data_IF_526995714580
#
_entry.id   IF_526995714580
#
_cell.length_a   1.000
_cell.length_b   1.000
_cell.length_c   1.000
_cell.angle_alpha   90.00
_cell.angle_beta   90.00
_cell.angle_gamma   90.00
#
_symmetry.space_group_name_H-M   'P 1'
#
loop_
_entity.id
_entity.type
_entity.pdbx_description
1 polymer ?
#
# COMPACT_ATOMS: atom_id res chain seq x y z
N UNK A 1 -7.35 -0.66 -1.03
CA UNK A 1 -6.92 -0.97 -2.05
C UNK A 1 -7.47 -1.77 -2.60
N UNK A 2 -7.62 -1.68 -4.08
CA UNK A 2 -8.10 -2.37 -5.49
C UNK A 2 -7.57 -2.98 -6.26
N UNK A 3 -8.39 -4.49 -6.84
CA UNK A 3 -7.40 -4.89 -7.83
C UNK A 3 -7.70 -5.46 -9.30
N UNK A 4 -7.10 -5.61 -10.15
CA UNK A 4 -8.28 -5.67 -11.55
C UNK A 4 -8.31 -7.67 -11.74
N UNK A 5 -9.00 -7.83 -12.51
CA UNK A 5 -9.26 -9.49 -12.97
C UNK A 5 -8.30 -9.95 -13.38
N UNK A 6 -7.28 -9.31 -13.58
CA UNK A 6 -5.38 -9.76 -13.58
C UNK A 6 -5.13 -10.35 -12.17
N UNK A 7 -5.40 -9.89 -11.21
CA UNK A 7 -4.83 -10.28 -9.93
C UNK A 7 -4.03 -8.94 -9.67
N UNK A 8 -3.90 -7.96 -10.41
CA UNK A 8 -2.96 -7.42 -9.93
C UNK A 8 -3.57 -5.89 -9.21
N UNK A 9 -2.62 -5.41 -7.97
CA UNK A 9 -3.11 -4.81 -6.91
C UNK A 9 -3.04 -3.24 -7.09
N UNK A 10 -3.73 -2.36 -6.71
CA UNK A 10 -3.50 -0.72 -7.11
C UNK A 10 -4.31 -0.12 -5.96
N UNK A 11 -3.39 1.16 -5.72
CA UNK A 11 -4.76 2.15 -5.09
C UNK A 11 -5.94 2.94 -5.96
N UNK A 12 -7.06 2.26 -5.56
CA UNK A 12 -8.35 2.95 -6.20
C UNK A 12 -8.15 3.82 -7.23
N UNK A 13 -7.29 5.40 -6.64
CA UNK A 13 -7.70 6.57 -7.34
C UNK A 13 -6.92 6.43 -7.90
N UNK A 14 -5.44 6.07 -7.98
CA UNK A 14 -4.21 5.72 -9.13
C UNK A 14 -4.74 4.43 -10.32
N UNK A 15 -5.37 3.39 -10.20
CA UNK A 15 -5.74 2.90 -11.03
C UNK A 15 -7.13 3.60 -12.01
N UNK A 16 -8.01 4.32 -11.49
CA UNK A 16 -9.05 4.82 -11.99
C UNK A 16 -8.61 6.10 -12.70
N UNK A 17 -7.36 6.61 -12.56
CA UNK A 17 -7.11 7.66 -13.56
C UNK A 17 -6.64 6.75 -14.55
N UNK A 18 -5.28 5.90 -14.39
CA UNK A 18 -4.94 5.07 -15.18
C UNK A 18 -5.97 4.79 -16.56
N UNK A 19 -7.11 3.74 -15.64
CA UNK A 19 -8.32 2.98 -16.72
C UNK A 19 -8.50 4.32 -17.57
N UNK A 20 -9.15 5.91 -17.24
CA UNK A 20 -9.37 6.65 -18.34
C UNK A 20 -8.40 7.19 -18.86
N UNK A 21 -7.17 6.92 -18.55
CA UNK A 21 -6.36 7.03 -20.42
C UNK A 21 -6.38 6.22 -21.08
N UNK A 22 -5.87 4.91 -20.42
CA UNK A 22 -5.50 3.31 -21.22
C UNK A 22 -6.11 2.34 -20.50
N UNK A 23 -7.43 1.43 -21.22
CA UNK A 23 -8.09 0.45 -20.67
C UNK A 23 -7.07 -0.96 -20.59
N UNK A 24 -6.22 -0.99 -19.70
CA UNK A 24 -5.28 -1.76 -19.84
C UNK A 24 -4.40 -1.82 -18.25
N UNK A 25 -4.00 -3.14 -17.91
CA UNK A 25 -3.14 -3.18 -16.51
C UNK A 25 -1.89 -2.83 -16.61
N UNK A 26 -1.55 -1.77 -16.14
CA UNK A 26 0.11 -1.14 -15.96
C UNK A 26 1.30 -2.22 -16.04
N UNK A 27 1.04 -3.20 -14.99
CA UNK A 27 1.81 -4.40 -15.10
C UNK A 27 2.07 -5.32 -16.38
N UNK A 28 0.72 -6.15 -16.79
CA UNK A 28 0.73 -7.22 -17.69
C UNK A 28 -0.04 -6.57 -18.99
N UNK A 29 -0.54 -5.54 -18.62
CA UNK A 29 -1.05 -4.88 -20.27
C UNK A 29 -2.48 -5.83 -20.80
N UNK A 30 -3.15 -6.58 -19.59
CA UNK A 30 -4.46 -7.36 -20.02
C UNK A 30 -5.65 -6.22 -20.58
N UNK A 31 -6.54 -6.20 -21.08
CA UNK A 31 -7.54 -5.72 -21.05
C UNK A 31 -7.98 -5.78 -20.05
N UNK A 32 -8.59 -4.47 -19.47
CA UNK A 32 -9.26 -3.54 -18.22
C UNK A 32 -9.79 -2.56 -18.03
N UNK A 33 -11.57 -2.80 -17.43
CA UNK A 33 -12.38 -1.73 -17.66
C UNK A 33 -12.59 -0.93 -16.57
N UNK A 34 -12.82 0.11 -16.30
CA UNK A 34 -13.42 0.85 -14.78
C UNK A 34 -14.41 0.09 -14.11
N UNK A 35 -15.70 -0.52 -14.56
CA UNK A 35 -16.22 -1.97 -14.05
C UNK A 35 -15.86 -3.25 -13.41
N UNK A 36 -14.66 -3.52 -13.63
CA UNK A 36 -13.94 -4.31 -13.29
C UNK A 36 -12.66 -3.97 -12.72
N UNK A 37 -12.98 -3.09 -11.71
CA UNK A 37 -12.61 -2.94 -10.99
C UNK A 37 -12.91 -3.49 -9.62
N UNK A 38 -12.18 -4.48 -8.63
CA UNK A 38 -13.17 -4.90 -7.14
C UNK A 38 -12.17 -4.01 -5.69
N UNK A 39 -13.13 -3.31 -5.40
CA UNK A 39 -13.23 -2.68 -4.06
C UNK A 39 -12.79 -3.29 -3.13
N UNK A 40 -13.63 -4.42 -2.77
CA UNK A 40 -14.37 -4.65 -1.87
C UNK A 40 -13.39 -5.22 -0.21
N UNK A 41 -12.06 -5.05 -0.79
CA UNK A 41 -11.62 -4.87 1.03
C UNK A 41 -11.49 -3.69 1.82
N UNK A 42 -12.55 -3.22 2.05
CA UNK A 42 -12.43 -2.53 3.12
C UNK A 42 -12.33 -2.85 4.09
N UNK A 43 -10.87 -2.38 4.97
CA UNK A 43 -10.58 -2.69 6.40
C UNK A 43 -11.12 -1.52 6.40
N UNK A 44 -12.27 -1.69 7.34
CA UNK A 44 -13.16 -0.59 8.64
C UNK A 44 -11.32 -0.84 9.63
N UNK A 45 -10.45 0.11 9.59
CA UNK A 45 -9.86 0.48 10.75
C UNK A 45 -11.40 1.46 11.63
N UNK A 46 -11.81 0.85 12.55
CA UNK A 46 -12.79 1.56 13.61
C UNK A 46 -11.98 2.43 14.62
N UNK A 47 -11.17 3.44 14.16
CA UNK A 47 -10.91 4.50 15.26
C UNK A 47 -11.82 5.24 15.13
N UNK A 48 -12.68 5.57 16.38
CA UNK A 48 -13.44 6.84 16.34
C UNK A 48 -12.64 7.83 17.10
N UNK A 49 -12.08 9.17 16.76
CA UNK A 49 -12.37 10.24 17.39
C UNK A 49 -10.72 10.99 18.05
N UNK A 50 -10.51 11.69 17.34
CA UNK A 50 -10.63 13.06 17.45
C UNK A 50 -9.75 14.58 17.17
N UNK A 51 -10.15 15.16 16.12
CA UNK A 51 -9.90 16.53 15.41
C UNK A 51 -9.76 17.64 16.84
N UNK A 52 -8.69 17.99 17.42
CA UNK A 52 -8.44 19.00 17.79
C UNK A 52 -7.06 19.88 17.54
N UNK A 53 -7.53 20.95 16.78
CA UNK A 53 -5.70 21.81 16.60
C UNK A 53 -5.27 22.10 18.00
N UNK A 54 -3.96 22.78 17.53
CA UNK A 54 -3.02 23.46 18.72
C UNK A 54 -2.29 23.11 19.72
N UNK A 55 -1.03 23.00 19.24
CA UNK A 55 -0.27 23.56 19.67
C UNK A 55 1.46 22.99 19.49
N UNK A 56 2.08 23.37 18.92
CA UNK A 56 3.43 22.93 19.20
C UNK A 56 4.29 22.92 19.76
N UNK A 57 4.95 22.19 20.83
CA UNK A 57 5.58 21.85 21.73
C UNK A 57 6.80 20.72 21.31
N UNK A 58 7.90 22.03 20.96
CA UNK A 58 9.69 21.06 20.88
C UNK A 58 9.76 20.45 22.77
N UNK A 59 10.93 19.79 21.92
CA UNK A 59 11.89 18.91 22.82
C UNK A 59 11.12 18.47 24.49
N UNK A 60 11.83 16.88 25.02
CA UNK A 60 12.90 16.35 24.16
C UNK A 60 13.47 14.64 24.92
N UNK A 61 13.68 14.09 24.19
CA UNK A 61 14.34 12.69 24.30
C UNK A 61 13.92 12.25 25.63
N UNK A 62 13.43 10.65 25.10
CA UNK A 62 14.47 9.59 25.65
C UNK A 62 14.08 8.24 24.64
N UNK A 63 15.41 7.81 24.16
CA UNK A 63 15.63 7.00 23.20
C UNK A 63 15.01 5.54 23.01
N UNK A 64 14.10 5.25 22.10
CA UNK A 64 13.83 3.64 21.75
C UNK A 64 14.15 3.29 20.65
N UNK A 65 15.39 3.30 20.13
CA UNK A 65 15.60 2.73 18.34
C UNK A 65 15.31 1.30 18.47
N UNK A 66 14.42 0.99 17.36
CA UNK A 66 14.01 -0.22 17.01
C UNK A 66 14.76 -0.53 15.73
N UNK A 67 15.15 -1.28 15.41
CA UNK A 67 17.09 -1.04 14.35
C UNK A 67 16.22 -1.18 13.28
N UNK A 68 16.20 -0.49 11.97
CA UNK A 68 15.96 -0.63 10.11
C UNK A 68 17.30 -1.94 10.25
N UNK A 69 18.21 -2.63 10.64
CA UNK A 69 18.92 -3.94 10.22
C UNK A 69 17.71 -4.82 10.36
N UNK A 70 17.06 -5.11 10.71
CA UNK A 70 15.99 -6.35 11.21
C UNK A 70 15.71 -6.76 9.65
N UNK A 71 14.90 -5.52 9.64
CA UNK A 71 14.23 -5.81 7.94
C UNK A 71 15.19 -6.08 6.66
N UNK A 72 16.33 -5.59 6.60
CA UNK A 72 17.48 -6.12 5.60
C UNK A 72 17.88 -7.32 6.03
N UNK A 73 17.94 -7.93 7.23
CA UNK A 73 18.80 -8.99 7.68
C UNK A 73 17.67 -10.55 7.05
N UNK A 74 16.02 -9.86 7.27
CA UNK A 74 15.00 -10.80 6.78
C UNK A 74 14.99 -10.81 5.54
N UNK A 75 15.14 -9.60 4.41
CA UNK A 75 14.91 -9.77 3.31
C UNK A 75 16.26 -10.20 2.72
N UNK A 76 17.22 -10.39 2.97
CA UNK A 76 18.43 -11.25 2.78
C UNK A 76 18.58 -12.93 2.92
N UNK A 77 18.06 -13.21 3.93
CA UNK A 77 17.61 -14.72 4.20
C UNK A 77 16.23 -15.07 3.23
N UNK A 78 15.18 -14.30 3.22
CA UNK A 78 14.44 -14.68 2.26
C UNK A 78 14.44 -14.69 0.97
N UNK A 79 15.61 -14.20 0.17
CA UNK A 79 16.07 -13.94 -0.83
C UNK A 79 17.37 -15.63 -1.17
N UNK A 80 18.11 -15.77 0.11
CA UNK A 80 18.80 -17.04 -0.15
C UNK A 80 18.15 -18.23 -0.04
N UNK A 81 17.01 -18.00 0.31
CA UNK A 81 16.35 -19.86 0.13
C UNK A 81 15.79 -19.59 -1.03
N UNK A 82 15.42 -19.25 -1.69
CA UNK A 82 14.81 -18.80 -2.72
C UNK A 82 15.19 -19.77 -4.36
N UNK A 83 16.37 -19.84 -3.95
CA UNK A 83 17.51 -20.22 -4.87
C UNK A 83 18.13 -21.77 -4.79
N UNK A 84 17.03 -22.56 -4.36
CA UNK A 84 17.63 -23.82 -4.28
C UNK A 84 15.91 -24.46 -4.16
#
# INVERSE_FOLDING_TARGET
MSALRCGHVFHLKCIKYWLNEQETCPECRKPTKLDEIFSSFYFHDDEDSKSTSDSYTESSSSNDSRDMADYNNLIEEVLTSAFF
#
